data_IF_111066039488
#
_entry.id   IF_111066039488
#
_cell.length_a   1.000
_cell.length_b   1.000
_cell.length_c   1.000
_cell.angle_alpha   90.00
_cell.angle_beta   90.00
_cell.angle_gamma   90.00
#
_symmetry.space_group_name_H-M   'P 1'
#
loop_
_entity.id
_entity.type
_entity.pdbx_description
1 polymer ?
#
# COMPACT_ATOMS: atom_id res chain seq x y z
N UNK A 1 -13.27 1.39 0.92
CA UNK A 1 -13.29 1.79 2.45
C UNK A 1 -12.35 2.89 2.21
N UNK A 2 -12.93 4.13 2.92
CA UNK A 2 -12.59 5.83 2.72
C UNK A 2 -12.17 5.74 3.73
N UNK A 3 -10.93 6.59 4.39
CA UNK A 3 -10.34 7.54 5.20
C UNK A 3 -10.46 8.99 4.81
N UNK A 4 -11.11 9.64 6.45
CA UNK A 4 -11.11 10.70 5.81
C UNK A 4 -9.78 11.54 7.32
N UNK A 5 -8.89 12.80 6.17
CA UNK A 5 -8.23 13.18 6.99
C UNK A 5 -8.48 14.78 6.77
N UNK A 6 -8.41 15.41 8.15
CA UNK A 6 -8.85 16.82 8.45
C UNK A 6 -6.79 17.67 8.16
N UNK A 7 -6.66 18.61 6.84
CA UNK A 7 -5.69 19.26 6.40
C UNK A 7 -5.49 21.18 6.86
N UNK A 8 -4.54 21.27 6.78
CA UNK A 8 -3.82 22.73 7.30
C UNK A 8 -3.57 23.38 5.88
N UNK A 9 -3.36 24.76 6.08
CA UNK A 9 -2.76 25.31 4.82
C UNK A 9 -1.16 25.52 4.75
N UNK A 10 -0.08 25.73 3.54
CA UNK A 10 0.87 26.03 3.75
C UNK A 10 1.34 27.02 3.25
N UNK A 11 2.80 27.35 3.56
CA UNK A 11 3.42 28.41 3.08
C UNK A 11 4.99 28.07 3.13
N UNK A 12 5.05 28.52 1.79
CA UNK A 12 6.92 28.13 1.63
C UNK A 12 7.91 27.14 1.53
N UNK A 13 8.13 26.22 0.52
CA UNK A 13 9.38 25.87 -0.08
C UNK A 13 10.54 24.95 0.54
N UNK A 14 11.36 24.55 -0.30
CA UNK A 14 10.98 23.64 -2.28
C UNK A 14 12.09 23.35 -1.93
N UNK A 15 12.42 22.00 -3.48
CA UNK A 15 13.38 21.42 -4.15
C UNK A 15 14.11 20.25 -3.44
N UNK A 16 13.93 18.76 -4.35
CA UNK A 16 14.52 18.27 -5.62
C UNK A 16 15.33 17.39 -5.12
N UNK A 17 16.03 16.21 -5.59
CA UNK A 17 16.64 15.87 -6.54
C UNK A 17 16.00 14.52 -7.72
N UNK A 18 16.05 14.56 -8.87
CA UNK A 18 16.50 13.28 -9.66
C UNK A 18 17.44 11.89 -9.05
N UNK A 19 17.78 10.82 -9.12
CA UNK A 19 17.18 10.10 -10.52
C UNK A 19 18.15 8.44 -9.98
N UNK A 20 17.24 7.63 -10.42
CA UNK A 20 18.35 6.31 -10.93
C UNK A 20 17.14 5.75 -11.52
N UNK A 21 17.38 5.07 -13.00
CA UNK A 21 16.91 4.00 -14.22
C UNK A 21 17.53 2.68 -13.96
N UNK A 22 16.42 1.56 -14.17
CA UNK A 22 16.75 0.56 -14.75
C UNK A 22 16.45 -0.44 -14.40
N UNK A 23 15.52 -1.65 -14.93
CA UNK A 23 15.28 -2.47 -15.15
C UNK A 23 15.65 -3.99 -14.84
N UNK A 24 15.28 -5.21 -13.80
CA UNK A 24 15.48 -6.02 -14.27
C UNK A 24 14.17 -6.86 -14.24
N UNK A 25 13.39 -7.86 -15.27
CA UNK A 25 12.69 -9.07 -15.23
C UNK A 25 13.17 -9.96 -14.87
N UNK A 26 12.02 -10.43 -13.82
CA UNK A 26 12.18 -11.85 -13.78
C UNK A 26 11.01 -12.50 -13.18
N UNK A 27 9.88 -13.25 -13.63
CA UNK A 27 9.16 -14.25 -12.96
C UNK A 27 9.97 -15.28 -12.56
N UNK A 28 9.91 -16.06 -11.30
CA UNK A 28 10.45 -17.05 -11.21
C UNK A 28 9.33 -17.74 -10.09
N UNK A 29 8.72 -18.36 -10.99
CA UNK A 29 7.77 -19.46 -10.76
C UNK A 29 8.25 -20.64 -9.56
N UNK A 30 8.16 -20.25 -8.60
CA UNK A 30 7.80 -21.80 -7.93
C UNK A 30 9.24 -22.40 -7.48
N UNK A 31 9.78 -22.35 -5.82
CA UNK A 31 10.32 -23.42 -5.77
C UNK A 31 10.13 -22.92 -3.90
N UNK A 32 9.57 -24.28 -3.65
CA UNK A 32 9.26 -24.70 -1.64
C UNK A 32 10.80 -24.58 -1.19
N UNK A 33 11.18 -23.70 -0.75
CA UNK A 33 12.27 -23.18 -0.21
C UNK A 33 12.21 -23.62 1.56
N UNK A 34 13.08 -24.56 2.60
CA UNK A 34 12.83 -25.12 3.76
C UNK A 34 12.32 -23.88 4.77
N UNK A 35 11.34 -24.48 5.66
CA UNK A 35 11.11 -23.27 6.82
C UNK A 35 12.35 -23.24 7.52
N UNK A 36 12.72 -22.14 7.58
CA UNK A 36 13.71 -21.73 8.71
C UNK A 36 13.01 -20.06 9.76
N UNK A 37 12.86 -20.86 10.80
CA UNK A 37 11.65 -19.48 12.04
C UNK A 37 13.13 -19.02 12.24
N UNK A 38 11.75 -18.01 12.01
CA UNK A 38 12.24 -16.24 11.71
C UNK A 38 12.63 -15.25 12.81
N UNK A 39 13.69 -15.26 13.38
CA UNK A 39 13.48 -14.79 15.09
C UNK A 39 14.79 -13.40 14.44
N UNK A 40 14.28 -12.77 12.83
CA UNK A 40 15.14 -11.25 12.85
C UNK A 40 14.16 -10.49 12.07
N UNK A 41 14.52 -8.92 12.06
CA UNK A 41 13.62 -7.88 11.76
C UNK A 41 13.47 -7.53 9.86
N UNK A 42 13.81 -8.49 9.30
CA UNK A 42 13.42 -8.68 7.85
C UNK A 42 13.31 -10.17 7.75
N UNK A 43 12.11 -10.83 8.09
CA UNK A 43 11.84 -12.36 7.77
C UNK A 43 11.12 -12.25 6.23
N UNK A 44 11.73 -13.43 5.20
CA UNK A 44 10.55 -13.30 4.17
C UNK A 44 9.39 -13.65 4.46
N UNK A 45 8.08 -12.93 4.37
CA UNK A 45 7.19 -13.10 4.55
C UNK A 45 6.44 -14.57 3.26
N UNK A 46 5.46 -15.46 3.49
CA UNK A 46 5.25 -15.75 2.43
C UNK A 46 3.95 -15.77 2.19
N UNK A 47 3.28 -15.69 0.61
CA UNK A 47 1.93 -16.08 0.86
C UNK A 47 1.73 -16.93 -0.19
N UNK A 48 0.34 -17.75 -0.24
CA UNK A 48 -0.02 -18.49 -1.73
C UNK A 48 -0.09 -18.08 -2.84
N UNK A 49 -0.94 -17.04 -2.63
CA UNK A 49 -1.51 -15.97 -3.50
C UNK A 49 -1.51 -14.50 -3.38
N UNK A 50 -0.81 -13.98 -3.97
CA UNK A 50 -1.57 -12.46 -4.55
C UNK A 50 -2.47 -11.69 -5.23
N UNK A 51 -2.92 -11.24 -4.89
CA UNK A 51 -4.20 -10.30 -5.90
C UNK A 51 -3.44 -9.28 -6.16
N UNK A 52 -3.76 -8.37 -7.16
CA UNK A 52 -3.40 -6.71 -7.87
C UNK A 52 -4.72 -6.39 -8.35
N UNK A 53 -5.77 -5.86 -7.33
CA UNK A 53 -6.63 -5.05 -8.24
C UNK A 53 -6.45 -3.33 -8.15
N UNK A 54 -6.97 -3.14 -9.38
CA UNK A 54 -7.04 -1.81 -10.30
C UNK A 54 -8.21 -1.32 -9.66
N UNK A 55 -9.34 -1.30 -9.33
CA UNK A 55 -10.56 -0.90 -8.95
C UNK A 55 -10.92 -1.81 -7.90
N UNK A 56 -11.92 -0.58 -6.97
CA UNK A 56 -12.85 -0.97 -5.88
C UNK A 56 -13.73 -2.24 -6.36
N UNK A 57 -14.31 -2.21 -7.13
CA UNK A 57 -15.37 -3.16 -8.03
C UNK A 57 -13.95 -4.65 -8.09
N UNK A 58 -13.28 -4.40 -8.55
CA UNK A 58 -11.96 -5.92 -8.48
C UNK A 58 -11.71 -6.61 -7.48
N UNK A 59 -11.37 -5.54 -6.20
CA UNK A 59 -11.16 -5.75 -4.76
C UNK A 59 -11.97 -6.21 -3.99
N UNK A 60 -13.61 -5.96 -3.98
CA UNK A 60 -14.73 -6.62 -3.77
C UNK A 60 -14.81 -8.04 -4.25
N UNK A 61 -14.69 -8.53 -5.46
CA UNK A 61 -14.88 -9.75 -6.07
C UNK A 61 -13.63 -10.77 -5.47
N UNK A 62 -12.94 -10.05 -5.40
CA UNK A 62 -11.34 -10.92 -4.50
C UNK A 62 -11.51 -11.10 -3.57
N UNK A 63 -12.26 -9.98 -2.96
CA UNK A 63 -12.47 -10.43 -1.14
C UNK A 63 -13.82 -11.53 -0.79
N UNK A 64 -14.55 -11.15 -1.81
CA UNK A 64 -16.24 -12.14 -2.06
C UNK A 64 -15.58 -13.59 -1.79
N UNK A 65 -14.65 -13.92 -3.25
CA UNK A 65 -14.65 -14.78 -3.39
C UNK A 65 -13.12 -16.27 -2.00
N UNK A 66 -12.35 -15.03 -2.05
CA UNK A 66 -11.66 -15.52 -0.60
C UNK A 66 -12.50 -15.64 0.33
N UNK A 67 -13.24 -14.90 0.89
CA UNK A 67 -14.37 -15.15 1.59
C UNK A 67 -15.11 -16.18 2.06
N UNK A 68 -15.71 -16.52 1.08
CA UNK A 68 -16.32 -17.97 0.75
C UNK A 68 -15.17 -19.24 0.56
N UNK A 69 -14.41 -19.28 0.04
CA UNK A 69 -12.87 -20.05 0.44
C UNK A 69 -12.35 -20.18 2.00
N UNK A 70 -13.06 -19.39 2.36
CA UNK A 70 -12.62 -19.13 4.15
C UNK A 70 -10.96 -19.09 4.46
N UNK A 71 -10.31 -18.23 3.15
CA UNK A 71 -9.28 -18.15 3.24
C UNK A 71 -8.40 -16.76 4.10
N UNK A 72 -7.41 -16.99 4.46
CA UNK A 72 -6.87 -15.72 5.73
C UNK A 72 -5.94 -14.84 4.32
N UNK A 73 -6.51 -13.43 4.55
CA UNK A 73 -6.48 -12.31 3.82
C UNK A 73 -5.41 -11.47 4.37
N UNK A 74 -4.60 -10.53 4.14
CA UNK A 74 -4.17 -9.42 4.52
C UNK A 74 -3.81 -8.58 3.17
N UNK A 75 -4.03 -7.65 3.32
CA UNK A 75 -3.47 -6.00 2.56
C UNK A 75 -2.27 -5.81 2.49
N UNK A 76 -1.55 -5.12 1.51
CA UNK A 76 0.10 -5.27 1.30
C UNK A 76 0.12 -3.71 0.55
N UNK A 77 0.80 -2.69 0.72
CA UNK A 77 1.03 -1.24 0.52
C UNK A 77 2.26 -2.06 -0.50
N UNK A 78 2.43 -1.41 -1.69
CA UNK A 78 3.36 -1.47 -2.70
C UNK A 78 5.14 -1.26 -1.83
N UNK A 79 5.34 -0.47 -1.01
CA UNK A 79 6.46 -0.83 -0.07
C UNK A 79 6.80 -1.75 1.11
N UNK A 80 5.40 -1.91 1.47
CA UNK A 80 5.74 -3.12 2.86
C UNK A 80 6.24 -2.34 3.43
N UNK A 81 6.63 -1.63 4.42
CA UNK A 81 7.78 -1.02 5.38
C UNK A 81 7.68 -1.44 6.66
N UNK A 82 6.77 -2.30 6.97
CA UNK A 82 6.67 -2.52 8.38
C UNK A 82 7.41 -3.70 8.74
N UNK A 83 8.33 -3.48 9.92
CA UNK A 83 8.77 -4.66 10.54
C UNK A 83 8.39 -5.47 11.20
N UNK A 84 7.34 -5.05 11.65
CA UNK A 84 6.46 -6.35 12.06
C UNK A 84 5.72 -6.79 10.86
N UNK A 85 5.30 -8.26 10.78
CA UNK A 85 4.88 -9.28 9.70
C UNK A 85 3.56 -9.06 9.68
N UNK A 86 2.45 -8.02 10.00
CA UNK A 86 1.30 -7.87 9.89
C UNK A 86 0.69 -8.01 9.07
N UNK A 87 1.34 -7.67 7.39
CA UNK A 87 0.79 -7.78 6.50
C UNK A 87 1.27 -9.36 5.63
N UNK A 88 1.10 -10.55 6.52
CA UNK A 88 1.66 -11.68 6.28
C UNK A 88 0.26 -12.24 6.60
N UNK A 89 -0.28 -13.14 5.50
CA UNK A 89 -1.41 -14.19 5.49
C UNK A 89 -1.25 -15.00 5.91
N UNK A 90 -1.91 -15.77 7.20
CA UNK A 90 -1.29 -17.22 7.76
C UNK A 90 -0.72 -17.40 8.54
N UNK A 91 -0.74 -16.51 9.44
CA UNK A 91 -0.05 -16.33 10.46
C UNK A 91 2.33 -16.37 10.23
N UNK A 92 2.30 -16.04 8.69
CA UNK A 92 2.98 -16.97 8.59
C UNK A 92 3.30 -18.14 7.94
N UNK A 93 2.33 -19.17 8.07
CA UNK A 93 2.22 -20.62 7.14
C UNK A 93 2.88 -20.85 5.95
N UNK A 94 2.37 -19.40 5.35
CA UNK A 94 2.67 -19.57 4.09
C UNK A 94 1.05 -19.53 3.22
N UNK A 95 -0.05 -19.73 3.99
CA UNK A 95 -1.17 -20.47 3.36
C UNK A 95 -2.40 -19.03 3.85
N UNK A 96 -2.57 -18.35 2.75
CA UNK A 96 -3.71 -17.07 2.71
C UNK A 96 -3.19 -16.41 1.15
N UNK A 97 -4.54 -15.24 1.03
CA UNK A 97 -3.91 -14.16 0.15
C UNK A 97 -3.50 -12.91 0.87
N UNK A 98 -2.74 -12.32 -0.67
CA UNK A 98 -1.93 -11.31 -0.29
C UNK A 98 -2.96 -9.77 -0.85
N UNK A 99 -3.54 -9.40 -0.38
CA UNK A 99 -4.03 -8.11 -1.65
C UNK A 99 -3.31 -6.77 -1.78
N UNK A 100 -2.70 -6.32 -2.95
CA UNK A 100 -1.66 -5.43 -3.00
C UNK A 100 -2.58 -4.42 -3.51
N UNK A 101 -2.12 -2.94 -2.58
CA UNK A 101 -2.73 -1.98 -3.68
C UNK A 101 -2.32 -0.82 -4.36
N UNK A 102 -0.83 -1.67 -4.59
CA UNK A 102 -0.13 -0.82 -5.62
C UNK A 102 -1.05 -0.32 -7.05
N UNK A 103 -1.90 -0.37 -6.91
CA UNK A 103 -2.55 -0.15 -8.40
C UNK A 103 -4.13 0.66 -8.01
N UNK A 104 -4.14 0.84 -6.78
CA UNK A 104 -5.15 1.81 -6.45
C UNK A 104 -4.24 2.90 -5.48
N UNK A 105 -3.53 3.90 -6.37
CA UNK A 105 -2.82 4.77 -5.74
C UNK A 105 -3.42 6.28 -6.59
N UNK A 106 -4.64 6.67 -6.98
CA UNK A 106 -5.18 7.39 -7.17
C UNK A 106 -5.83 8.66 -6.36
N UNK A 107 -5.94 10.00 -6.45
CA UNK A 107 -6.43 10.86 -5.78
C UNK A 107 -7.73 11.35 -6.15
N UNK A 108 -8.57 10.72 -5.40
CA UNK A 108 -10.03 10.60 -6.21
C UNK A 108 -11.40 12.02 -6.18
N UNK A 109 -10.89 12.61 -5.16
CA UNK A 109 -11.65 14.15 -4.54
C UNK A 109 -10.82 14.45 -3.73
N UNK A 110 -10.33 16.10 -4.33
CA UNK A 110 -10.10 17.44 -3.36
C UNK A 110 -11.10 18.68 -2.99
N UNK A 111 -11.31 18.56 -2.08
CA UNK A 111 -12.37 19.67 -1.53
C UNK A 111 -11.42 20.44 -0.25
N UNK A 112 -11.31 21.91 -0.99
CA UNK A 112 -10.58 23.01 -0.65
C UNK A 112 -10.91 24.06 0.67
N UNK A 113 -12.78 23.79 0.67
CA UNK A 113 -13.54 24.32 1.65
C UNK A 113 -13.84 23.39 3.17
N UNK A 114 -13.94 22.42 2.55
CA UNK A 114 -13.95 21.39 3.71
C UNK A 114 -12.13 20.87 4.52
N UNK A 115 -11.01 21.01 3.22
CA UNK A 115 -9.88 21.12 3.72
C UNK A 115 -10.10 19.35 3.91
N UNK A 116 -10.18 18.59 2.54
CA UNK A 116 -10.37 17.16 2.87
C UNK A 116 -9.93 16.87 1.40
N UNK A 117 -9.38 15.32 1.47
CA UNK A 117 -9.15 15.01 -0.12
C UNK A 117 -9.17 13.51 0.16
N UNK A 118 -9.97 12.88 -0.63
CA UNK A 118 -10.43 11.51 -0.98
C UNK A 118 -9.29 11.02 -1.72
N UNK A 119 -8.64 9.65 -1.29
CA UNK A 119 -7.43 9.28 -2.00
C UNK A 119 -7.99 7.94 -1.64
N UNK A 120 -6.63 6.72 -2.67
CA UNK A 120 -7.22 5.20 -2.86
C UNK A 120 -6.66 4.45 -1.48
N UNK A 121 -5.97 3.86 -1.06
CA UNK A 121 -5.06 3.22 -0.09
C UNK A 121 -3.75 2.98 -0.05
N UNK A 122 -3.29 2.72 -1.78
CA UNK A 122 -2.28 2.46 -2.18
C UNK A 122 -1.60 3.65 -2.45
N UNK A 123 -2.07 4.63 -2.39
CA UNK A 123 -1.35 6.21 -2.55
C UNK A 123 -0.07 6.28 -1.87
N UNK A 124 0.77 6.46 -2.10
CA UNK A 124 2.34 7.21 -1.45
C UNK A 124 2.10 8.14 -0.78
N UNK A 125 2.44 8.91 0.28
CA UNK A 125 2.21 9.65 1.04
C UNK A 125 3.06 10.76 0.40
N UNK A 126 4.14 10.52 -0.56
CA UNK A 126 4.58 11.85 -1.39
C UNK A 126 3.76 11.84 -2.65
N UNK A 127 2.94 11.30 -3.12
CA UNK A 127 2.09 11.71 -4.22
C UNK A 127 0.71 12.67 -3.35
N UNK A 128 0.81 12.21 -2.00
CA UNK A 128 -0.49 12.55 -1.33
C UNK A 128 -0.07 14.02 -0.61
N UNK A 129 1.14 14.12 -0.59
CA UNK A 129 1.45 15.70 -0.38
C UNK A 129 1.57 16.37 -1.09
N UNK A 130 2.29 16.10 -2.34
CA UNK A 130 2.07 16.93 -3.71
C UNK A 130 0.99 17.40 -4.34
N UNK A 131 -0.11 16.36 -4.36
CA UNK A 131 -1.04 16.48 -4.38
C UNK A 131 -2.30 17.67 -3.77
N UNK A 132 -1.90 17.34 -2.14
CA UNK A 132 -2.63 18.32 -1.33
C UNK A 132 -1.93 20.09 -1.56
N UNK A 133 -0.51 19.96 -2.07
CA UNK A 133 0.24 20.96 -2.28
C UNK A 133 -0.31 21.98 -3.34
N UNK A 134 -0.89 21.34 -4.34
CA UNK A 134 -1.33 21.91 -5.79
C UNK A 134 -2.48 22.22 -5.53
N UNK A 135 -3.62 22.03 -4.06
CA UNK A 135 -4.59 22.36 -3.88
C UNK A 135 -4.24 23.68 -3.00
N UNK A 136 -3.36 23.69 -2.68
CA UNK A 136 -2.71 25.07 -1.29
C UNK A 136 -3.50 24.24 0.05
N UNK A 137 -3.13 23.36 0.26
CA UNK A 137 -3.19 22.02 1.33
C UNK A 137 -2.21 21.26 1.72
N UNK A 138 -1.68 21.39 3.33
CA UNK A 138 -0.80 20.28 3.69
C UNK A 138 -1.14 19.92 4.78
N UNK A 139 -0.46 18.51 5.25
CA UNK A 139 -0.91 18.09 6.47
C UNK A 139 0.34 19.03 7.90
N UNK A 140 -0.50 18.90 8.84
CA UNK A 140 0.70 19.21 9.61
C UNK A 140 1.45 18.63 10.35
N UNK A 141 1.55 16.81 10.04
CA UNK A 141 2.11 15.86 10.64
C UNK A 141 2.18 14.82 9.61
N UNK A 142 3.33 14.39 9.57
CA UNK A 142 3.73 12.99 8.60
C UNK A 142 4.69 12.25 9.40
N UNK A 143 4.68 10.88 9.36
CA UNK A 143 5.63 10.10 9.69
C UNK A 143 6.94 10.48 8.52
N UNK A 144 8.43 10.36 9.65
CA UNK A 144 9.59 10.36 9.02
C UNK A 144 9.93 9.46 7.79
N UNK A 145 10.19 9.47 6.67
CA UNK A 145 10.33 8.60 5.33
C UNK A 145 12.28 8.41 4.93
#
# INVERSE_FOLDING_TARGET
MIWRIKWCSPAKERSAVRALRRKSSRQEVGRRVPQRVCGGARCICRAAEAAYPRTEEELIAVVAAATRENRKMKAATRSSHSIPKLACPGSGSGDGLLISTMHLNRTLKVDKQSMTMTVESGVSLRQLINDAAEAGLALPHTPYW
#
